data_IF_625728214190
#
_entry.id   IF_625728214190
#
_cell.length_a   1.000
_cell.length_b   1.000
_cell.length_c   1.000
_cell.angle_alpha   90.00
_cell.angle_beta   90.00
_cell.angle_gamma   90.00
#
_symmetry.space_group_name_H-M   'P 1'
#
loop_
_entity.id
_entity.type
_entity.pdbx_description
1 polymer ?
#
# COMPACT_ATOMS: atom_id res chain seq x y z
N UNK A 1 10.89 21.17 36.51
CA UNK A 1 10.66 20.33 36.27
C UNK A 1 11.68 19.30 34.94
N UNK A 2 12.14 18.48 35.13
CA UNK A 2 12.56 17.65 33.17
C UNK A 2 11.58 17.36 33.05
N UNK A 3 11.45 17.39 31.81
CA UNK A 3 10.45 17.13 30.62
C UNK A 3 10.31 15.73 30.77
N UNK A 4 9.28 15.13 30.91
CA UNK A 4 8.96 13.46 30.64
C UNK A 4 9.40 12.90 29.13
N UNK A 5 10.07 11.88 29.42
CA UNK A 5 10.79 11.27 27.90
C UNK A 5 9.44 10.28 27.63
N UNK A 6 9.49 10.59 26.47
CA UNK A 6 8.64 9.85 25.63
C UNK A 6 8.26 8.89 24.20
N UNK A 7 9.09 7.76 24.66
CA UNK A 7 9.00 6.48 24.46
C UNK A 7 8.51 6.44 22.29
N UNK A 8 9.10 6.71 21.09
CA UNK A 8 8.33 6.63 19.99
C UNK A 8 8.97 4.99 19.42
N UNK A 9 8.05 3.81 18.94
CA UNK A 9 8.36 2.86 18.60
C UNK A 9 8.58 3.00 16.91
N UNK A 10 7.75 3.78 16.55
CA UNK A 10 7.70 4.28 15.06
C UNK A 10 9.09 4.54 14.42
N UNK A 11 9.05 4.52 12.82
CA UNK A 11 10.21 5.01 11.85
C UNK A 11 10.31 6.51 12.32
N UNK A 12 11.14 7.48 12.54
CA UNK A 12 11.60 8.80 13.10
C UNK A 12 10.50 9.36 12.04
N UNK A 13 10.42 9.51 10.94
CA UNK A 13 10.16 10.21 9.67
C UNK A 13 8.31 9.61 9.75
N UNK A 14 8.06 8.47 9.86
CA UNK A 14 6.38 8.37 9.99
C UNK A 14 6.35 8.94 11.18
N UNK A 15 7.01 9.24 12.06
CA UNK A 15 6.21 9.80 13.42
C UNK A 15 6.44 11.23 13.65
N UNK A 16 7.19 12.04 13.24
CA UNK A 16 7.46 13.63 13.10
C UNK A 16 6.50 14.73 13.39
N UNK A 17 4.63 14.00 13.15
CA UNK A 17 3.87 14.90 13.92
C UNK A 17 3.87 14.53 15.13
N UNK A 18 3.97 12.90 14.80
CA UNK A 18 3.92 13.35 17.16
C UNK A 18 4.53 13.45 17.98
N UNK A 19 5.54 13.48 17.28
CA UNK A 19 7.28 13.78 18.12
C UNK A 19 6.81 15.75 17.88
N UNK A 20 6.07 16.22 17.41
CA UNK A 20 5.93 17.49 16.98
C UNK A 20 4.76 17.86 18.43
N UNK A 21 3.63 17.20 17.90
CA UNK A 21 2.96 17.39 18.94
C UNK A 21 3.27 17.04 20.58
N UNK A 22 4.24 16.36 20.94
CA UNK A 22 4.62 16.00 22.51
C UNK A 22 5.38 17.15 22.57
N UNK A 23 6.72 17.43 21.65
CA UNK A 23 7.60 19.01 22.47
C UNK A 23 6.32 20.09 22.55
N UNK A 24 5.36 20.53 21.74
CA UNK A 24 4.37 21.24 22.49
C UNK A 24 3.68 21.44 23.56
N UNK A 25 3.93 20.27 23.92
CA UNK A 25 3.21 19.65 25.31
C UNK A 25 4.57 19.54 26.48
N UNK A 26 5.37 19.79 26.06
CA UNK A 26 6.71 20.03 27.20
C UNK A 26 7.40 18.58 27.07
N UNK A 27 7.34 17.84 26.48
CA UNK A 27 7.74 16.71 26.73
C UNK A 27 8.76 15.99 25.46
N UNK A 28 9.78 14.95 26.14
CA UNK A 28 10.76 14.33 25.24
C UNK A 28 10.76 13.56 24.30
N UNK A 29 10.45 13.64 23.09
CA UNK A 29 10.26 12.48 22.38
C UNK A 29 11.15 11.95 22.37
N UNK A 30 11.91 10.50 22.35
CA UNK A 30 13.02 9.61 21.59
C UNK A 30 12.32 8.74 20.60
N UNK A 31 12.83 8.21 19.34
CA UNK A 31 12.42 7.86 18.71
C UNK A 31 13.48 6.80 19.00
N UNK A 32 13.03 5.25 18.89
CA UNK A 32 13.54 3.82 19.20
C UNK A 32 12.79 2.91 18.41
N UNK A 33 12.73 3.20 16.91
CA UNK A 33 12.13 2.02 16.40
C UNK A 33 12.40 0.75 16.11
N UNK A 34 11.22 0.08 16.76
CA UNK A 34 11.26 -1.79 16.99
C UNK A 34 11.69 -2.01 15.96
N UNK A 35 10.71 -2.22 14.79
CA UNK A 35 10.59 -2.57 13.46
C UNK A 35 11.07 -2.00 12.62
N UNK A 36 11.82 -2.49 11.29
CA UNK A 36 12.09 -2.07 9.98
C UNK A 36 11.37 -3.00 9.22
N UNK A 37 10.68 -2.16 7.69
CA UNK A 37 10.24 -3.28 6.92
C UNK A 37 11.58 -3.36 5.67
N UNK A 38 11.87 -4.82 5.50
CA UNK A 38 12.50 -5.32 4.34
C UNK A 38 11.99 -6.27 3.25
N UNK A 39 12.54 -6.10 2.01
CA UNK A 39 12.02 -6.96 1.43
C UNK A 39 12.21 -8.50 1.51
N UNK A 40 11.11 -9.25 0.84
CA UNK A 40 11.42 -11.10 0.53
C UNK A 40 12.35 -11.27 0.26
N UNK A 41 13.31 -12.57 0.64
CA UNK A 41 14.40 -12.97 0.00
C UNK A 41 14.45 -12.88 -1.29
N UNK A 42 13.51 -13.20 -1.86
CA UNK A 42 13.28 -13.20 -3.25
C UNK A 42 12.10 -11.85 -3.94
N UNK A 43 12.55 -10.81 -4.39
CA UNK A 43 11.51 -9.66 -4.45
C UNK A 43 10.96 -9.77 -6.04
N UNK A 44 11.79 -10.95 -6.63
CA UNK A 44 11.06 -10.84 -8.35
C UNK A 44 9.90 -10.54 -8.38
N UNK A 45 8.58 -11.93 -7.36
CA UNK A 45 6.98 -11.64 -7.60
C UNK A 45 6.46 -10.16 -7.38
N UNK A 46 7.35 -9.52 -6.38
CA UNK A 46 6.71 -8.02 -6.37
C UNK A 46 7.07 -7.38 -7.81
N UNK A 47 8.10 -7.30 -8.36
CA UNK A 47 8.91 -7.19 -9.44
C UNK A 47 7.85 -7.33 -10.72
N UNK A 48 7.30 -8.54 -10.61
CA UNK A 48 6.76 -9.57 -11.94
C UNK A 48 4.90 -8.94 -11.69
N UNK A 49 4.76 -8.59 -10.70
CA UNK A 49 3.25 -7.87 -10.36
C UNK A 49 3.51 -6.45 -10.92
N UNK A 50 4.36 -5.52 -9.95
CA UNK A 50 4.42 -3.87 -10.84
C UNK A 50 4.24 -4.23 -12.36
N UNK A 51 5.29 -4.66 -12.90
CA UNK A 51 5.30 -4.74 -14.43
C UNK A 51 3.74 -5.64 -15.26
N UNK A 52 3.14 -6.38 -14.32
CA UNK A 52 1.97 -7.02 -14.92
C UNK A 52 0.83 -5.59 -14.67
N UNK A 53 0.97 -5.06 -13.61
CA UNK A 53 -0.24 -3.76 -13.52
C UNK A 53 0.53 -2.50 -14.65
N UNK A 54 1.72 -2.19 -14.99
CA UNK A 54 2.42 -1.29 -15.81
C UNK A 54 1.71 -1.98 -17.40
N UNK A 55 1.51 -3.24 -17.51
CA UNK A 55 1.49 -4.35 -18.39
C UNK A 55 0.10 -4.80 -18.75
N UNK A 56 -0.81 -4.15 -17.86
CA UNK A 56 -2.10 -5.12 -18.10
C UNK A 56 -2.96 -5.85 -19.51
N UNK A 57 -3.14 -6.97 -19.27
CA UNK A 57 -3.53 -7.62 -20.65
C UNK A 57 -5.07 -7.44 -20.73
N UNK A 58 -5.61 -7.38 -19.59
CA UNK A 58 -7.06 -6.86 -19.49
C UNK A 58 -7.22 -6.15 -17.88
N UNK A 59 -8.73 -6.01 -18.01
CA UNK A 59 -9.04 -5.12 -16.65
C UNK A 59 -8.20 -5.24 -15.23
N UNK A 60 -7.49 -4.47 -15.09
CA UNK A 60 -6.83 -4.34 -13.54
C UNK A 60 -6.76 -3.74 -12.44
N UNK A 61 -6.88 -4.26 -11.42
CA UNK A 61 -6.66 -3.35 -10.41
C UNK A 61 -5.65 -3.82 -9.20
N UNK A 62 -5.09 -2.33 -9.13
CA UNK A 62 -3.78 -2.52 -7.99
C UNK A 62 -4.26 -2.09 -6.69
N UNK A 63 -4.12 -3.05 -5.88
CA UNK A 63 -4.84 -2.65 -4.37
C UNK A 63 -3.70 -2.25 -3.33
N UNK A 64 -3.51 -0.94 -3.17
CA UNK A 64 -2.39 -0.86 -2.09
C UNK A 64 -2.60 -0.65 -0.65
N UNK A 65 -2.52 -1.07 0.41
CA UNK A 65 -3.06 -1.33 1.96
C UNK A 65 -1.81 -0.86 2.47
N UNK A 66 -0.38 0.00 1.99
CA UNK A 66 0.06 0.33 2.90
C UNK A 66 1.04 1.31 2.07
N UNK A 67 1.31 2.50 2.91
CA UNK A 67 2.44 3.70 2.45
C UNK A 67 3.78 2.62 2.06
N UNK A 68 4.34 1.84 2.88
CA UNK A 68 5.13 0.62 3.17
C UNK A 68 5.24 0.12 1.65
N UNK A 69 3.92 -0.44 1.38
CA UNK A 69 3.88 -1.16 -0.18
C UNK A 69 4.58 -0.61 -1.10
N UNK A 70 4.17 0.92 -1.22
CA UNK A 70 4.28 1.70 -2.14
C UNK A 70 6.17 2.09 -2.38
N UNK A 71 6.75 1.82 -1.21
CA UNK A 71 8.11 2.37 -0.96
C UNK A 71 9.00 0.60 -1.25
N UNK A 72 7.94 -0.34 -1.42
CA UNK A 72 8.49 -1.47 -1.78
C UNK A 72 8.65 -1.63 -3.29
N UNK A 73 7.78 -1.01 -3.85
CA UNK A 73 7.15 -1.60 -5.71
C UNK A 73 8.41 -0.74 -6.21
N UNK A 74 8.79 0.80 -5.28
CA UNK A 74 9.97 1.69 -5.76
C UNK A 74 10.93 0.69 -5.75
N UNK A 75 11.44 0.61 -4.24
CA UNK A 75 12.79 -0.68 -4.64
C UNK A 75 12.50 -1.30 -5.48
N UNK A 76 12.02 -2.35 -6.06
CA UNK A 76 12.02 -3.40 -7.10
C UNK A 76 11.64 -2.80 -8.34
N UNK A 77 11.41 -1.58 -8.59
CA UNK A 77 10.92 -1.40 -9.75
C UNK A 77 12.49 -1.37 -10.47
N UNK A 78 12.37 -1.79 -11.85
CA UNK A 78 13.14 -2.00 -13.19
C UNK A 78 13.79 -0.17 -13.69
N UNK A 79 12.55 0.99 -13.41
CA UNK A 79 12.89 1.95 -14.23
C UNK A 79 12.15 2.52 -12.80
N UNK A 80 13.19 4.15 -13.04
CA UNK A 80 12.72 4.93 -12.01
C UNK A 80 11.77 5.98 -11.99
N UNK A 81 11.00 5.62 -13.77
CA UNK A 81 9.91 6.15 -13.85
C UNK A 81 8.32 4.78 -14.19
N UNK A 82 8.31 4.01 -12.74
CA UNK A 82 7.72 2.71 -12.93
C UNK A 82 6.17 3.82 -12.91
N UNK A 83 5.90 4.94 -11.45
CA UNK A 83 4.62 5.90 -11.45
C UNK A 83 3.99 6.30 -12.69
N UNK A 84 4.60 6.73 -13.81
CA UNK A 84 4.53 7.03 -15.21
C UNK A 84 3.98 5.94 -15.84
N UNK A 85 4.57 4.55 -16.21
CA UNK A 85 4.11 3.49 -16.47
C UNK A 85 2.54 3.03 -16.08
N UNK A 86 2.61 3.22 -14.73
CA UNK A 86 1.28 2.69 -13.96
C UNK A 86 0.29 3.77 -14.23
N UNK A 87 0.90 4.84 -14.35
CA UNK A 87 -0.44 6.15 -14.81
C UNK A 87 -0.47 5.85 -16.33
N UNK A 88 0.45 5.85 -17.14
CA UNK A 88 -0.06 5.38 -18.74
C UNK A 88 -0.75 4.53 -18.44
N UNK A 89 -0.80 2.93 -17.75
CA UNK A 89 -1.65 2.39 -17.99
C UNK A 89 -3.31 2.36 -17.61
N UNK A 90 -3.12 3.23 -16.42
CA UNK A 90 -4.42 3.88 -16.38
C UNK A 90 -5.43 4.84 -17.21
N UNK A 91 -4.58 5.40 -18.14
CA UNK A 91 -5.19 6.13 -19.17
C UNK A 91 -6.02 5.47 -20.05
N UNK A 92 -5.56 4.48 -20.45
CA UNK A 92 -6.21 3.15 -21.29
C UNK A 92 -7.19 2.73 -21.00
N UNK A 93 -7.10 2.62 -19.53
CA UNK A 93 -8.73 2.47 -18.85
C UNK A 93 -8.77 0.37 -18.58
N UNK A 94 -7.47 0.18 -18.63
CA UNK A 94 -7.09 -1.27 -18.45
C UNK A 94 -6.49 -1.47 -17.03
N UNK A 95 -6.41 -0.57 -16.17
CA UNK A 95 -5.42 -0.43 -14.89
C UNK A 95 -6.28 1.04 -14.05
N UNK A 96 -6.58 -0.08 -12.90
CA UNK A 96 -7.60 1.04 -11.76
C UNK A 96 -6.64 0.74 -10.54
N UNK A 97 -6.56 1.77 -9.66
CA UNK A 97 -5.70 2.02 -8.60
C UNK A 97 -6.62 2.48 -7.20
N UNK A 98 -6.47 1.42 -6.08
CA UNK A 98 -6.96 1.46 -5.23
C UNK A 98 -5.91 1.64 -3.99
N UNK A 99 -6.18 2.64 -3.16
CA UNK A 99 -5.37 2.83 -2.01
C UNK A 99 -6.22 2.72 -0.70
N UNK A 100 -6.15 2.22 0.28
CA UNK A 100 -6.51 1.76 1.65
C UNK A 100 -6.76 3.30 2.45
N UNK A 101 -5.87 3.93 1.99
CA UNK A 101 -6.08 5.18 2.88
C UNK A 101 -5.16 6.37 2.60
N UNK A 102 -5.17 8.26 3.01
CA UNK A 102 -4.76 8.71 2.93
C UNK A 102 -3.52 8.88 2.52
N UNK A 103 -2.60 7.89 3.57
CA UNK A 103 -1.59 8.03 3.87
C UNK A 103 -1.18 6.97 2.79
N UNK A 104 -1.44 6.15 2.41
CA UNK A 104 -1.00 5.29 1.23
C UNK A 104 -1.52 5.97 -0.31
N UNK A 105 -2.86 6.93 0.02
CA UNK A 105 -3.15 7.86 -1.60
C UNK A 105 -1.60 8.98 -1.89
N UNK A 106 -1.14 9.35 -0.79
CA UNK A 106 -0.32 10.50 -0.98
C UNK A 106 1.18 9.92 -1.56
N UNK A 107 1.41 8.79 -0.70
CA UNK A 107 2.60 7.85 -1.26
C UNK A 107 2.40 7.61 -2.84
N UNK A 108 1.40 7.45 -2.73
CA UNK A 108 1.37 6.78 -4.49
C UNK A 108 1.56 8.14 -5.27
N UNK A 109 0.64 9.04 -4.82
CA UNK A 109 1.28 10.82 -5.64
C UNK A 109 2.55 11.21 -5.66
N UNK A 110 3.12 10.85 -4.88
CA UNK A 110 4.71 11.14 -4.98
C UNK A 110 5.28 10.97 -5.96
N UNK A 111 4.83 9.55 -6.72
CA UNK A 111 5.44 8.97 -7.93
C UNK A 111 4.75 9.03 -8.99
N UNK A 112 3.65 10.13 -8.92
CA UNK A 112 2.70 10.66 -10.28
C UNK A 112 1.45 9.32 -10.57
N UNK A 113 1.15 8.72 -9.55
CA UNK A 113 -0.03 7.49 -9.39
C UNK A 113 -0.93 7.96 -9.02
N UNK A 114 -1.89 8.14 -10.42
CA UNK A 114 -3.61 9.02 -9.60
C UNK A 114 -4.03 7.60 -9.19
N UNK A 115 -5.46 7.56 -8.44
CA UNK A 115 -6.05 6.84 -7.80
C UNK A 115 -7.54 6.85 -8.22
N UNK A 116 -8.48 5.52 -8.48
CA UNK A 116 -9.68 5.34 -8.91
C UNK A 116 -10.77 5.04 -7.37
N UNK A 117 -9.95 4.91 -6.39
CA UNK A 117 -10.65 4.58 -5.36
C UNK A 117 -9.94 4.68 -4.06
N UNK A 118 -10.36 5.05 -3.16
CA UNK A 118 -10.03 5.12 -1.69
C UNK A 118 -11.48 5.29 -0.45
N UNK A 119 -11.28 4.50 0.18
CA UNK A 119 -12.24 4.03 1.26
C UNK A 119 -12.88 5.52 2.24
N UNK A 120 -13.85 5.94 2.04
CA UNK A 120 -14.26 7.11 2.45
C UNK A 120 -14.51 7.43 4.24
N UNK A 121 -14.43 6.21 4.91
CA UNK A 121 -15.11 5.97 6.25
C UNK A 121 -13.98 5.29 7.01
N UNK A 122 -14.03 4.18 6.70
CA UNK A 122 -12.96 3.42 7.03
C UNK A 122 -11.55 2.70 6.63
N UNK A 123 -10.70 3.47 6.78
CA UNK A 123 -9.44 3.41 6.14
C UNK A 123 -8.84 2.05 6.07
N UNK A 124 -9.58 0.84 5.87
CA UNK A 124 -8.90 -0.55 6.41
C UNK A 124 -9.47 -1.30 4.79
N UNK A 125 -8.77 -2.54 4.76
CA UNK A 125 -9.03 -3.76 4.24
C UNK A 125 -10.47 -3.40 4.21
N UNK A 126 -11.37 -4.27 5.26
CA UNK A 126 -12.85 -3.95 5.24
C UNK A 126 -13.71 -2.95 4.74
N UNK A 127 -13.25 -1.53 5.26
CA UNK A 127 -14.04 -0.20 4.58
C UNK A 127 -13.52 -0.56 3.06
N UNK A 128 -12.43 -1.08 2.72
CA UNK A 128 -12.57 -1.00 0.94
C UNK A 128 -13.21 -2.03 0.22
N UNK A 129 -13.39 -3.82 0.91
CA UNK A 129 -14.85 -4.08 0.65
C UNK A 129 -16.02 -3.87 0.68
N UNK A 130 -16.34 -3.51 1.66
CA UNK A 130 -17.58 -2.90 1.66
C UNK A 130 -17.85 -1.20 1.14
N UNK A 131 -17.31 -0.87 0.36
CA UNK A 131 -17.23 0.33 -0.28
C UNK A 131 -16.41 -0.01 -1.96
N UNK A 132 -16.71 -1.01 -2.08
CA UNK A 132 -16.10 -1.09 -3.71
C UNK A 132 -16.89 -0.75 -4.29
N UNK A 133 -16.27 -0.23 -5.32
CA UNK A 133 -16.57 0.74 -7.03
C UNK A 133 -17.63 -0.21 -8.15
N UNK A 134 -16.88 -1.48 -8.00
CA UNK A 134 -17.52 -2.54 -8.67
C UNK A 134 -17.68 -3.74 -8.52
N UNK A 135 -18.62 -4.16 -9.25
CA UNK A 135 -19.26 -5.90 -9.36
C UNK A 135 -19.04 -6.29 -10.40
N UNK A 136 -18.02 -6.93 -10.63
CA UNK A 136 -18.15 -7.92 -11.82
C UNK A 136 -19.50 -8.38 -11.99
N UNK A 137 -20.30 -8.30 -13.03
CA UNK A 137 -21.87 -8.99 -13.30
C UNK A 137 -22.85 -8.07 -12.44
N UNK A 138 -22.52 -6.95 -12.03
CA UNK A 138 -23.93 -6.20 -11.46
C UNK A 138 -24.05 -5.44 -12.51
N UNK A 139 -25.56 -5.58 -13.37
CA UNK A 139 -25.88 -4.74 -14.21
C UNK A 139 -25.98 -3.08 -14.01
N UNK A 140 -25.04 -2.73 -15.02
CA UNK A 140 -25.19 -0.57 -15.20
C UNK A 140 -26.56 -0.52 -15.40
N UNK A 141 -27.18 -0.11 -14.20
CA UNK A 141 -28.66 0.62 -14.78
C UNK A 141 -29.24 0.75 -13.03
N UNK A 142 -29.81 1.67 -12.89
CA UNK A 142 -30.64 1.69 -11.44
C UNK A 142 -31.66 0.61 -11.32
N UNK A 143 -31.26 0.52 -9.78
CA UNK A 143 -31.64 -0.01 -8.13
C UNK A 143 -30.96 -0.90 -7.49
N UNK A 144 -29.82 -0.85 -6.93
CA UNK A 144 -29.00 -1.60 -6.11
C UNK A 144 -29.79 -2.09 -4.68
N UNK A 145 -31.03 -2.54 -4.66
CA UNK A 145 -31.91 -3.25 -4.03
C UNK A 145 -32.23 -4.82 -3.72
N UNK A 146 -31.43 -5.33 -5.01
CA UNK A 146 -31.52 -7.17 -4.39
C UNK A 146 -30.37 -7.51 -4.97
N UNK A 147 -29.42 -8.65 -4.15
CA UNK A 147 -27.94 -8.90 -4.22
C UNK A 147 -28.39 -9.98 -5.78
N UNK A 148 -27.47 -9.50 -6.69
CA UNK A 148 -27.70 -10.42 -7.98
C UNK A 148 -27.39 -11.96 -8.02
N UNK A 149 -28.42 -12.55 -7.89
CA UNK A 149 -27.98 -14.02 -8.84
C UNK A 149 -27.07 -13.99 -9.67
N UNK A 150 -26.29 -14.81 -9.57
CA UNK A 150 -24.89 -14.64 -10.80
C UNK A 150 -25.46 -14.90 -12.24
N UNK A 151 -24.82 -14.63 -13.16
CA UNK A 151 -25.03 -14.60 -14.58
C UNK A 151 -25.19 -13.05 -14.92
N UNK A 152 -25.10 -12.19 -16.11
CA UNK A 152 -24.27 -12.69 -16.92
C UNK A 152 -22.87 -11.66 -17.21
N UNK A 153 -21.48 -11.55 -16.67
CA UNK A 153 -20.83 -10.73 -17.44
C UNK A 153 -19.46 -12.06 -18.51
N UNK A 154 -19.63 -11.69 -19.18
CA UNK A 154 -19.36 -12.47 -20.67
C UNK A 154 -17.66 -11.90 -20.98
N UNK A 155 -17.33 -10.97 -20.34
CA UNK A 155 -15.82 -10.71 -20.34
C UNK A 155 -14.54 -11.63 -19.59
N UNK A 156 -13.43 -11.31 -19.81
CA UNK A 156 -12.32 -11.99 -18.89
C UNK A 156 -13.03 -11.57 -17.44
N UNK A 157 -12.42 -12.48 -16.25
CA UNK A 157 -12.34 -12.31 -14.97
C UNK A 157 -11.55 -11.02 -14.82
N UNK A 158 -11.67 -9.71 -14.31
CA UNK A 158 -10.88 -9.05 -13.99
C UNK A 158 -10.27 -9.28 -13.03
N UNK A 159 -8.78 -8.92 -12.73
CA UNK A 159 -7.65 -9.06 -11.75
C UNK A 159 -7.52 -8.20 -11.16
N UNK A 160 -7.41 -8.44 -9.62
CA UNK A 160 -6.99 -7.63 -8.88
C UNK A 160 -5.76 -7.92 -8.27
N UNK A 161 -4.64 -7.20 -8.18
CA UNK A 161 -3.37 -7.08 -7.82
C UNK A 161 -2.94 -6.62 -6.14
N UNK A 162 -2.50 -7.74 -5.89
CA UNK A 162 -2.60 -7.30 -4.36
C UNK A 162 -1.14 -8.00 -4.10
N UNK A 163 -0.24 -6.23 -3.72
CA UNK A 163 0.77 -6.17 -2.98
C UNK A 163 0.65 -6.12 -1.40
N UNK A 164 1.43 -6.76 -0.15
CA UNK A 164 0.20 -6.78 0.77
C UNK A 164 2.18 -7.43 2.06
N UNK A 165 2.01 -6.88 3.20
CA UNK A 165 3.06 -7.19 4.18
C UNK A 165 2.72 -8.81 4.44
N UNK A 166 4.11 -9.58 5.14
CA UNK A 166 3.37 -10.76 5.24
C UNK A 166 2.62 -11.33 5.90
N UNK A 167 2.87 -10.66 6.44
CA UNK A 167 1.12 -10.88 8.14
C UNK A 167 -0.25 -9.93 7.81
N UNK A 168 -0.04 -9.60 6.28
CA UNK A 168 -1.90 -8.54 6.26
C UNK A 168 -2.57 -9.31 6.18
N UNK A 169 -3.75 -9.43 7.13
CA UNK A 169 -5.09 -9.78 6.63
C UNK A 169 -5.54 -10.63 5.27
N UNK A 170 -6.10 -11.69 5.29
CA UNK A 170 -6.92 -11.89 3.66
C UNK A 170 -8.34 -11.24 3.97
N UNK A 171 -8.35 -10.45 4.69
CA UNK A 171 -9.97 -9.89 4.19
C UNK A 171 -9.92 -8.95 2.87
N UNK A 172 -9.30 -8.31 2.48
CA UNK A 172 -9.20 -7.73 1.07
C UNK A 172 -9.49 -8.65 -0.46
N UNK A 173 -8.42 -9.98 0.14
CA UNK A 173 -8.12 -10.84 -0.92
C UNK A 173 -9.41 -11.44 -0.94
N UNK A 174 -10.54 -11.90 0.22
CA UNK A 174 -11.41 -12.70 0.42
C UNK A 174 -12.77 -12.27 -0.08
N UNK A 175 -12.78 -10.83 0.14
CA UNK A 175 -14.18 -9.96 -0.37
C UNK A 175 -13.89 -9.31 -2.00
N UNK A 176 -12.57 -9.36 -2.10
CA UNK A 176 -12.71 -9.49 -3.47
C UNK A 176 -12.86 -10.62 -4.45
N UNK A 177 -12.35 -11.53 -3.79
CA UNK A 177 -12.88 -13.38 -4.72
C UNK A 177 -14.20 -13.13 -4.31
N UNK A 178 -14.90 -13.07 -3.53
CA UNK A 178 -16.66 -12.84 -3.45
C UNK A 178 -17.43 -12.27 -4.49
N UNK A 179 -16.35 -11.05 -4.59
CA UNK A 179 -16.62 -9.63 -5.70
C UNK A 179 -16.58 -10.02 -6.76
N UNK A 180 -16.27 -11.38 -7.22
CA UNK A 180 -15.79 -11.68 -8.59
C UNK A 180 -14.72 -11.54 -9.36
N UNK A 181 -13.51 -11.42 -8.71
CA UNK A 181 -12.42 -10.83 -8.46
C UNK A 181 -11.27 -12.15 -9.18
N UNK A 182 -10.68 -12.32 -9.91
CA UNK A 182 -9.00 -12.74 -9.72
C UNK A 182 -8.16 -12.42 -9.19
N UNK A 183 -7.48 -13.21 -7.79
CA UNK A 183 -6.84 -12.22 -6.74
C UNK A 183 -5.28 -12.75 -6.95
N UNK A 184 -4.46 -11.87 -7.20
CA UNK A 184 -2.87 -12.56 -7.38
C UNK A 184 -2.41 -11.47 -6.23
N UNK A 185 -1.97 -12.31 -5.24
CA UNK A 185 -1.51 -11.63 -3.74
C UNK A 185 -0.06 -11.72 -3.74
N UNK A 186 1.06 -11.21 -3.26
CA UNK A 186 2.51 -10.94 -3.32
C UNK A 186 2.64 -10.68 -1.85
N UNK A 187 3.38 -11.05 -1.32
CA UNK A 187 4.17 -10.35 -0.44
C UNK A 187 5.31 -9.23 -1.07
N UNK A 188 5.22 -7.93 -0.25
CA UNK A 188 5.78 -6.92 -0.64
C UNK A 188 6.88 -6.16 0.14
N UNK A 189 6.69 -6.85 1.74
CA UNK A 189 7.82 -6.64 2.67
C UNK A 189 7.52 -7.55 3.64
N UNK A 190 8.08 -7.77 4.88
CA UNK A 190 8.20 -8.44 6.18
C UNK A 190 8.55 -7.41 6.79
N UNK A 191 8.05 -7.40 8.32
CA UNK A 191 8.51 -6.53 9.59
C UNK A 191 8.86 -7.56 10.43
N UNK A 192 10.50 -7.04 10.30
CA UNK A 192 11.28 -7.86 11.25
C UNK A 192 12.00 -6.28 12.18
N UNK A 193 12.66 -6.94 13.66
CA UNK A 193 13.40 -6.70 14.83
C UNK A 193 14.23 -5.37 13.52
N UNK A 194 14.71 -4.43 14.19
CA UNK A 194 15.94 -3.31 13.49
C UNK A 194 17.30 -3.63 14.19
N UNK A 195 18.10 -3.95 13.04
CA UNK A 195 18.16 -3.09 11.89
C UNK A 195 18.03 -4.93 10.93
N UNK A 196 17.36 -4.43 10.05
CA UNK A 196 16.96 -5.04 8.60
C UNK A 196 17.86 -5.45 7.66
N UNK A 197 17.92 -6.74 7.32
CA UNK A 197 19.25 -7.59 6.56
C UNK A 197 18.99 -6.89 4.62
N UNK A 198 18.07 -6.59 4.77
CA UNK A 198 17.16 -6.32 3.07
C UNK A 198 16.09 -5.06 3.09
N UNK A 199 16.73 -4.02 4.20
CA UNK A 199 15.94 -2.91 4.27
C UNK A 199 14.92 -2.29 3.23
N UNK A 200 13.79 -1.86 3.16
CA UNK A 200 12.72 -1.67 2.03
C UNK A 200 13.62 -0.34 1.64
N UNK A 201 13.39 0.82 2.49
CA UNK A 201 13.92 2.33 2.69
C UNK A 201 15.66 2.29 3.46
N UNK A 202 16.52 2.54 2.42
CA UNK A 202 17.79 3.17 3.07
C UNK A 202 18.18 3.84 4.02
N UNK A 203 18.70 3.47 5.34
CA UNK A 203 19.26 3.84 6.20
C UNK A 203 20.00 5.29 5.77
N UNK A 204 19.72 6.60 5.69
CA UNK A 204 20.96 7.32 5.86
C UNK A 204 21.81 7.01 7.27
N UNK A 205 22.90 6.62 6.79
CA UNK A 205 23.86 6.60 8.22
C UNK A 205 24.02 7.63 9.23
N UNK A 206 23.04 7.30 10.56
CA UNK A 206 23.45 8.46 11.64
C UNK A 206 24.38 9.16 11.82
N UNK A 207 24.45 10.48 11.63
CA UNK A 207 25.44 10.73 11.80
C UNK A 207 26.71 10.79 12.98
N UNK A 208 27.32 10.00 13.20
CA UNK A 208 28.19 9.36 14.05
C UNK A 208 28.24 10.68 15.41
N UNK A 209 27.37 10.65 16.49
CA UNK A 209 27.37 11.25 17.60
C UNK A 209 28.36 12.29 18.45
N UNK A 210 29.52 12.49 17.55
CA UNK A 210 30.17 13.76 18.03
C UNK A 210 31.81 12.48 18.38
N UNK A 211 32.87 12.46 17.88
CA UNK A 211 34.36 12.89 18.29
C UNK A 211 34.53 13.80 19.31
N UNK A 212 33.53 13.91 19.94
CA UNK A 212 34.70 15.43 20.98
C UNK A 212 35.76 15.07 21.64
N UNK A 213 36.96 15.76 20.93
CA UNK A 213 38.00 15.30 21.23
C UNK A 213 38.09 16.77 22.17
#
# INVERSE_FOLDING_TARGET
>A
MTPARVLITRDPAAAHELAALLRERGHEPCASPMLEAQLPADPSELAGLLDQAAHPSGPTWLCVTSATTVAALDAVAQSPDWGAQLEAARATGLLRVAAVGEATARALGEYGVGLDFVPSRVQSAAGMVAQWPEHPGARSGEDSRKAPRASQWTGPTPLALLPVSALGSDTLCQGLRELGYDVRRVTAYEMVPVPAERPVRRREPEPLAGSAT
#
